data_IF_821926558068
#
_entry.id   IF_821926558068
#
_cell.length_a   1.000
_cell.length_b   1.000
_cell.length_c   1.000
_cell.angle_alpha   90.00
_cell.angle_beta   90.00
_cell.angle_gamma   90.00
#
_symmetry.space_group_name_H-M   'P 1'
#
loop_
_entity.id
_entity.type
_entity.pdbx_description
1 polymer ?
#
# COMPACT_ATOMS: atom_id res chain seq x y z
N UNK A 1 1.59 -4.24 -17.48
CA UNK A 1 1.32 -3.44 -16.37
C UNK A 1 0.29 -3.89 -15.16
N UNK A 2 0.00 -3.67 -14.47
CA UNK A 2 -1.10 -4.26 -13.15
C UNK A 2 -0.80 -3.39 -11.70
N UNK A 3 -2.45 -3.06 -11.58
CA UNK A 3 -2.25 -1.85 -10.22
C UNK A 3 -3.03 -2.30 -9.05
N UNK A 4 -2.79 -2.99 -8.01
CA UNK A 4 -2.79 -3.48 -7.08
C UNK A 4 -3.33 -2.32 -5.92
N UNK A 5 -5.13 -2.31 -6.38
CA UNK A 5 -5.90 -1.59 -4.90
C UNK A 5 -5.74 -2.47 -3.60
N UNK A 6 -5.63 -2.07 -2.52
CA UNK A 6 -5.50 -2.77 -1.69
C UNK A 6 -6.95 -1.79 -0.52
N UNK A 7 -8.36 -2.41 -0.49
CA UNK A 7 -9.42 -1.95 0.72
C UNK A 7 -9.24 -2.40 1.84
N UNK A 8 -8.66 -1.38 2.72
CA UNK A 8 -8.70 -1.65 4.10
C UNK A 8 -9.81 -1.12 5.01
N UNK A 9 -10.73 -1.85 5.61
CA UNK A 9 -11.61 -1.38 6.88
C UNK A 9 -10.62 -1.81 8.22
N UNK A 10 -10.61 -0.30 8.65
CA UNK A 10 -9.76 0.04 9.85
C UNK A 10 -10.31 0.45 10.99
N UNK A 11 -9.94 -0.18 12.16
CA UNK A 11 -10.66 0.39 13.59
C UNK A 11 -10.25 2.10 13.49
N UNK A 12 -11.28 2.82 13.69
CA UNK A 12 -11.07 4.23 13.69
C UNK A 12 -10.67 4.29 14.78
N UNK A 13 -10.57 3.89 15.87
CA UNK A 13 -9.89 4.24 17.21
C UNK A 13 -8.25 4.08 17.01
N UNK A 14 -7.70 3.48 16.37
CA UNK A 14 -6.38 3.11 15.55
C UNK A 14 -6.10 4.00 14.50
N UNK A 15 -6.49 4.65 14.19
CA UNK A 15 -5.85 5.58 12.71
C UNK A 15 -4.46 6.06 12.92
N UNK A 16 -3.88 6.52 14.18
CA UNK A 16 -2.83 6.04 14.25
C UNK A 16 -2.01 5.48 13.88
N UNK A 17 -2.35 4.12 14.62
CA UNK A 17 -1.35 2.83 13.60
C UNK A 17 -1.61 3.15 12.68
N UNK A 18 -2.77 2.88 12.06
CA UNK A 18 -2.86 2.53 10.52
C UNK A 18 -2.05 3.81 10.00
N UNK A 19 -1.82 4.88 10.08
CA UNK A 19 -0.32 5.92 9.38
C UNK A 19 0.24 5.48 9.49
N UNK A 20 1.12 4.91 10.85
CA UNK A 20 2.52 4.71 11.23
C UNK A 20 2.45 3.09 10.34
N UNK A 21 2.03 2.20 9.99
CA UNK A 21 1.44 0.72 9.26
C UNK A 21 2.06 1.85 7.35
N UNK A 22 0.70 2.73 7.33
CA UNK A 22 1.63 3.11 5.88
C UNK A 22 2.69 3.76 5.55
N UNK A 23 3.21 4.45 6.92
CA UNK A 23 4.51 5.59 6.33
C UNK A 23 5.67 4.47 6.19
N UNK A 24 5.53 3.41 7.04
CA UNK A 24 6.46 2.07 6.42
C UNK A 24 6.51 1.59 5.15
N UNK A 25 5.63 1.04 5.00
CA UNK A 25 5.13 0.93 3.52
C UNK A 25 5.62 1.65 2.11
N UNK A 26 5.39 3.46 2.97
CA UNK A 26 5.94 4.13 1.83
C UNK A 26 7.66 4.12 1.57
N UNK A 27 8.06 3.27 2.60
CA UNK A 27 9.78 2.95 2.03
C UNK A 27 9.79 1.87 1.64
N UNK A 28 8.94 1.01 2.40
CA UNK A 28 9.29 -0.82 1.89
C UNK A 28 9.22 -1.25 0.68
N UNK A 29 7.96 -0.61 0.11
CA UNK A 29 7.44 -1.08 -0.99
C UNK A 29 7.85 -0.68 -2.19
N UNK A 30 8.59 0.40 -2.62
CA UNK A 30 9.39 1.08 -3.38
C UNK A 30 11.07 0.34 -3.14
N UNK A 31 10.91 0.00 -1.80
CA UNK A 31 12.84 -0.86 -2.08
C UNK A 31 12.42 -2.51 -2.47
N UNK A 32 11.26 -2.75 -2.30
CA UNK A 32 11.02 -4.11 -2.65
C UNK A 32 10.49 -4.20 -4.25
N UNK A 33 10.43 -3.70 -4.97
CA UNK A 33 10.42 -3.56 -6.53
C UNK A 33 8.57 -3.10 -7.08
N UNK A 34 8.18 -2.44 -5.99
CA UNK A 34 7.20 -1.73 -7.05
C UNK A 34 6.96 -0.44 -6.81
N UNK A 35 5.41 -0.10 -7.73
CA UNK A 35 5.83 1.32 -7.73
C UNK A 35 4.52 1.82 -7.25
N UNK A 36 4.96 2.54 -5.62
CA UNK A 36 4.08 2.70 -4.86
C UNK A 36 3.54 4.45 -5.26
N UNK A 37 2.08 3.92 -5.93
CA UNK A 37 1.00 4.99 -5.79
C UNK A 37 0.92 6.04 -4.54
N UNK A 38 0.45 5.19 -3.57
CA UNK A 38 -0.14 5.91 -2.18
C UNK A 38 -0.61 5.13 -1.27
N UNK A 39 -0.74 5.70 0.26
CA UNK A 39 -1.18 4.98 1.06
C UNK A 39 -2.68 6.34 1.58
N UNK A 40 -4.04 6.12 1.53
CA UNK A 40 -4.81 7.29 2.09
C UNK A 40 -5.44 6.39 2.91
N UNK A 41 -5.61 7.45 4.03
CA UNK A 41 -6.69 7.35 5.39
C UNK A 41 -7.73 8.35 5.09
N UNK A 42 -8.83 7.58 6.03
CA UNK A 42 -9.90 8.24 5.88
C UNK A 42 -9.93 9.82 6.54
N UNK A 43 -10.52 10.62 5.33
CA UNK A 43 -10.77 11.99 5.80
C UNK A 43 -11.74 12.96 5.31
N UNK A 44 -12.97 12.31 4.77
CA UNK A 44 -14.36 12.81 4.80
C UNK A 44 -15.23 11.88 4.65
N UNK A 45 -16.46 11.45 5.02
CA UNK A 45 -17.09 9.84 4.90
C UNK A 45 -17.12 9.02 5.88
N UNK A 46 -16.90 7.86 5.29
CA UNK A 46 -16.16 6.58 6.30
C UNK A 46 -14.76 7.41 6.78
N UNK A 47 -15.24 6.45 8.30
CA UNK A 47 -14.08 6.83 9.15
C UNK A 47 -12.97 5.51 9.03
N UNK A 48 -13.32 4.42 8.59
CA UNK A 48 -13.28 2.64 8.55
C UNK A 48 -12.22 2.86 7.46
N UNK A 49 -12.83 3.49 6.29
CA UNK A 49 -12.13 2.79 5.15
C UNK A 49 -10.80 3.71 4.85
N UNK A 50 -9.82 2.56 4.52
CA UNK A 50 -8.29 3.39 3.87
C UNK A 50 -8.11 2.49 2.59
N UNK A 51 -7.08 2.72 2.41
CA UNK A 51 -6.56 1.96 0.91
C UNK A 51 -4.55 2.11 0.37
N UNK A 52 -4.49 1.25 0.36
CA UNK A 52 -2.97 1.18 -0.42
C UNK A 52 -3.08 0.93 -1.82
N UNK A 53 -2.14 1.91 -2.53
CA UNK A 53 -2.22 1.32 -3.97
C UNK A 53 -0.62 1.33 -4.71
N UNK A 54 -0.51 0.32 -5.49
CA UNK A 54 0.48 0.22 -6.32
C UNK A 54 0.68 -0.28 -7.63
N UNK A 55 1.46 0.09 -8.39
CA UNK A 55 1.32 -0.59 -9.61
C UNK A 55 3.00 -1.84 -9.72
N UNK A 56 2.74 -2.87 -10.28
CA UNK A 56 4.31 -3.33 -11.02
C UNK A 56 3.40 -4.32 -12.12
N UNK A 57 4.31 -4.61 -12.74
CA UNK A 57 4.85 -4.93 -14.12
C UNK A 57 4.10 -5.97 -14.56
N UNK A 58 3.55 -7.42 -14.04
CA UNK A 58 3.13 -8.61 -13.55
C UNK A 58 3.09 -9.34 -13.15
N UNK A 59 1.80 -9.96 -12.57
CA UNK A 59 1.87 -11.48 -11.64
C UNK A 59 3.42 -11.89 -11.25
N UNK A 60 4.18 -12.27 -12.20
CA UNK A 60 5.06 -12.71 -12.14
C UNK A 60 5.75 -11.95 -11.08
N UNK A 61 6.03 -10.82 -11.70
CA UNK A 61 7.01 -9.33 -10.38
C UNK A 61 6.33 -9.53 -9.49
N UNK A 62 4.88 -9.51 -9.62
CA UNK A 62 4.17 -9.42 -8.09
C UNK A 62 4.76 -11.00 -6.84
N UNK A 63 5.23 -12.14 -7.83
CA UNK A 63 5.37 -12.76 -6.59
C UNK A 63 6.78 -12.34 -5.98
N UNK A 64 7.62 -12.02 -7.23
CA UNK A 64 9.48 -11.83 -6.69
C UNK A 64 9.25 -10.73 -5.63
N UNK A 65 8.24 -9.79 -5.50
CA UNK A 65 8.29 -8.69 -5.13
C UNK A 65 7.44 -9.34 -3.46
N UNK A 66 6.73 -10.14 -3.39
CA UNK A 66 6.54 -10.61 -2.56
C UNK A 66 7.50 -11.82 -1.98
N UNK A 67 8.43 -12.31 -2.27
CA UNK A 67 9.64 -12.58 -1.27
C UNK A 67 10.66 -11.79 -1.39
N UNK A 68 10.68 -10.54 -1.52
CA UNK A 68 11.60 -9.77 -0.85
C UNK A 68 11.07 -8.64 -0.14
N UNK A 69 9.64 -8.76 0.39
CA UNK A 69 8.74 -8.20 1.19
C UNK A 69 9.27 -9.30 2.20
N UNK A 70 8.64 -10.32 2.13
CA UNK A 70 8.86 -11.82 3.30
C UNK A 70 10.62 -11.85 4.15
N UNK A 71 11.61 -10.90 3.47
CA UNK A 71 12.71 -11.03 3.75
C UNK A 71 12.98 -9.60 4.55
N UNK A 72 12.29 -8.38 4.04
CA UNK A 72 12.78 -7.10 4.13
C UNK A 72 12.25 -6.52 5.70
N UNK A 73 13.38 -6.59 6.49
CA UNK A 73 13.03 -6.30 8.11
C UNK A 73 12.07 -5.27 8.10
N UNK A 74 12.05 -4.07 7.42
CA UNK A 74 10.91 -3.39 8.02
C UNK A 74 9.68 -4.37 7.32
N UNK A 75 9.32 -4.04 6.73
CA UNK A 75 8.23 -4.76 6.06
C UNK A 75 7.70 -6.41 7.03
N UNK A 76 8.73 -7.21 7.90
CA UNK A 76 8.44 -7.66 8.27
C UNK A 76 8.16 -7.57 9.88
N UNK A 77 8.75 -6.81 10.05
CA UNK A 77 8.36 -5.21 11.90
C UNK A 77 6.73 -4.79 11.47
N UNK A 78 6.19 -4.32 10.10
CA UNK A 78 5.60 -3.62 9.81
C UNK A 78 3.94 -4.67 10.14
N UNK A 79 4.20 -5.72 9.53
CA UNK A 79 3.39 -6.75 9.20
C UNK A 79 2.86 -7.54 10.66
N UNK A 80 4.27 -7.58 11.30
CA UNK A 80 3.92 -8.02 13.13
C UNK A 80 3.27 -7.06 13.39
N UNK A 81 3.80 -5.83 13.46
CA UNK A 81 2.95 -4.40 14.38
C UNK A 81 1.88 -4.48 13.90
N UNK A 82 0.98 -4.98 12.89
CA UNK A 82 -0.15 -4.85 12.26
C UNK A 82 -0.91 -6.21 12.78
N UNK A 83 -0.40 -7.12 12.89
CA UNK A 83 -0.86 -8.38 13.71
C UNK A 83 -1.19 -8.37 15.17
N UNK A 84 -0.25 -7.39 15.65
CA UNK A 84 -0.40 -7.18 17.26
C UNK A 84 -1.17 -6.34 17.83
N UNK A 85 -1.81 -5.14 16.95
CA UNK A 85 -2.22 -3.93 16.91
C UNK A 85 -3.50 -3.43 16.72
N UNK A 86 -3.49 -5.07 15.78
CA UNK A 86 -5.04 -5.30 15.26
C UNK A 86 -6.00 -3.84 14.30
N UNK A 87 -5.37 -3.09 13.97
CA UNK A 87 -6.32 -1.90 13.65
C UNK A 87 -6.35 -2.30 12.10
N UNK A 88 -6.31 -3.18 11.52
CA UNK A 88 -6.61 -3.98 10.13
C UNK A 88 -7.81 -5.26 10.69
N UNK A 89 -8.84 -4.32 10.65
CA UNK A 89 -10.42 -5.29 10.90
C UNK A 89 -11.00 -6.08 9.74
N UNK A 90 -10.30 -5.78 8.34
CA UNK A 90 -10.99 -6.45 6.55
C UNK A 90 -9.96 -5.96 5.93
N UNK A 91 -9.16 -6.92 5.01
CA UNK A 91 -8.36 -6.45 3.72
C UNK A 91 -8.74 -7.19 2.34
N UNK A 92 -8.74 -6.32 1.48
CA UNK A 92 -9.17 -6.54 0.03
C UNK A 92 -8.45 -6.33 -1.18
N UNK A 93 -7.74 -7.57 -1.40
CA UNK A 93 -6.81 -6.64 -2.55
C UNK A 93 -7.22 -7.49 -4.04
N UNK A 94 -7.10 -6.32 -4.81
CA UNK A 94 -7.49 -6.65 -6.21
C UNK A 94 -6.38 -6.05 -7.13
N UNK A 95 -6.29 -6.58 -8.08
CA UNK A 95 -5.43 -6.65 -9.35
C UNK A 95 -6.00 -5.76 -10.42
N UNK A 96 -6.24 -5.17 -10.81
CA UNK A 96 -6.72 -4.20 -12.06
C UNK A 96 -5.53 -3.67 -13.37
N UNK A 97 -6.29 -3.74 -14.24
CA UNK A 97 -5.42 -3.31 -15.52
C UNK A 97 -6.60 -1.61 -16.00
N UNK A 98 -4.95 -0.21 -15.98
CA UNK A 98 -6.03 0.79 -16.45
C UNK A 98 -6.76 0.54 -17.36
N UNK A 99 -7.74 1.34 -17.61
CA UNK A 99 -8.68 1.34 -19.57
C UNK A 99 -7.70 1.85 -20.02
N UNK A 100 -7.50 1.51 -21.19
CA UNK A 100 -6.89 2.23 -22.44
C UNK A 100 -4.90 1.61 -22.44
N UNK A 101 -5.07 0.82 -21.65
CA UNK A 101 -3.91 0.13 -20.69
C UNK A 101 -2.19 0.87 -20.69
N UNK A 102 -2.92 2.16 -19.85
CA UNK A 102 -2.43 3.36 -19.59
C UNK A 102 -1.63 3.40 -18.18
N UNK A 103 -0.54 3.20 -17.59
CA UNK A 103 -0.53 3.22 -16.19
C UNK A 103 -0.98 4.60 -15.55
N UNK A 104 -1.67 5.02 -14.47
CA UNK A 104 -1.67 6.29 -13.82
C UNK A 104 -0.31 6.94 -13.85
N UNK A 105 -0.58 7.78 -14.47
CA UNK A 105 1.18 9.01 -14.74
C UNK A 105 0.97 9.82 -13.27
N UNK A 106 1.92 9.92 -12.19
CA UNK A 106 1.80 10.87 -11.18
C UNK A 106 2.28 12.45 -11.96
N UNK A 107 1.49 13.47 -11.68
CA UNK A 107 2.48 14.45 -12.09
C UNK A 107 3.84 14.84 -11.52
N UNK A 108 5.12 14.64 -12.10
CA UNK A 108 5.98 15.50 -11.68
C UNK A 108 6.03 16.43 -10.64
N UNK A 109 6.26 16.19 -9.19
CA UNK A 109 6.11 17.40 -8.50
C UNK A 109 7.70 18.51 -8.72
N UNK A 110 7.37 19.38 -8.71
CA UNK A 110 9.06 20.31 -8.48
C UNK A 110 9.98 20.12 -7.65
N UNK A 111 11.18 19.99 -8.24
CA UNK A 111 12.34 19.96 -7.11
C UNK A 111 11.66 20.74 -5.82
N UNK A 112 11.75 20.42 -4.41
CA UNK A 112 11.69 21.25 -3.73
C UNK A 112 11.86 22.55 -3.75
N UNK A 113 11.65 23.52 -3.46
CA UNK A 113 11.49 24.76 -3.60
C UNK A 113 11.70 25.56 -2.26
#
# INVERSE_FOLDING_TARGET
MITCFIRYQIDPHKRVEFERYARAWNDAIPRCGADLIGYFAPHEGSATLAYGVYSIESLAAYEAYRARLAVDEQGRENYAFAMRERFILREERTFCEAVDGAPIERPSLPAAA
#
